data_IF_500461261490
#
_entry.id   IF_500461261490
#
_cell.length_a   1.000
_cell.length_b   1.000
_cell.length_c   1.000
_cell.angle_alpha   90.00
_cell.angle_beta   90.00
_cell.angle_gamma   90.00
#
_symmetry.space_group_name_H-M   'P 1'
#
loop_
_entity.id
_entity.type
_entity.pdbx_description
1 polymer ?
#
# COMPACT_ATOMS: atom_id res chain seq x y z
N UNK A 1 17.23 36.35 14.71
CA UNK A 1 16.21 37.05 15.36
C UNK A 1 14.84 35.97 15.34
N UNK A 2 14.91 35.73 16.57
CA UNK A 2 13.55 34.99 17.28
C UNK A 2 12.41 35.23 17.03
N UNK A 3 11.78 34.48 16.44
CA UNK A 3 10.36 34.78 16.47
C UNK A 3 9.34 32.43 17.09
N UNK A 4 9.25 32.57 17.91
CA UNK A 4 8.03 31.62 18.41
C UNK A 4 6.72 31.88 17.83
N UNK A 5 6.16 31.25 18.00
CA UNK A 5 4.27 31.79 17.74
C UNK A 5 3.71 31.41 19.63
N UNK A 6 3.28 32.91 20.08
CA UNK A 6 2.97 32.50 21.11
C UNK A 6 1.04 32.16 21.64
N UNK A 7 1.28 31.77 21.79
CA UNK A 7 0.43 30.57 22.29
C UNK A 7 -1.03 31.59 23.90
N UNK A 8 -2.26 31.95 23.30
CA UNK A 8 -2.51 32.88 24.39
C UNK A 8 -3.41 31.76 25.35
N UNK A 9 -3.06 32.06 26.77
CA UNK A 9 -4.22 31.39 27.75
C UNK A 9 -5.45 32.68 27.59
N UNK A 10 -6.87 31.78 27.75
CA UNK A 10 -8.33 32.20 28.26
C UNK A 10 -8.59 31.35 29.34
N UNK A 11 -9.20 31.61 30.49
CA UNK A 11 -9.71 31.19 31.80
C UNK A 11 -10.86 31.69 31.77
N UNK A 12 -12.19 31.25 32.21
CA UNK A 12 -13.20 31.98 31.69
C UNK A 12 -13.75 32.84 32.98
N UNK A 13 -15.09 33.68 32.86
CA UNK A 13 -16.02 34.85 33.77
C UNK A 13 -15.02 35.53 33.51
N UNK A 14 -16.52 36.57 33.28
CA UNK A 14 -17.58 37.37 33.64
C UNK A 14 -18.38 38.02 33.27
N UNK A 15 -19.40 38.28 32.66
CA UNK A 15 -20.23 40.08 32.71
C UNK A 15 -20.71 40.72 31.55
N UNK A 16 -21.69 40.97 31.09
CA UNK A 16 -22.85 42.27 30.82
C UNK A 16 -22.84 42.81 29.61
N UNK A 17 -24.14 42.32 29.12
CA UNK A 17 -24.93 43.54 28.72
C UNK A 17 -25.64 43.42 27.84
N UNK A 18 -27.11 43.42 27.85
CA UNK A 18 -28.35 43.96 27.32
C UNK A 18 -28.39 43.73 25.88
N UNK A 19 -29.23 42.89 24.97
CA UNK A 19 -30.79 43.98 24.74
C UNK A 19 -31.40 43.04 23.84
N UNK A 20 -33.00 43.44 23.87
CA UNK A 20 -33.89 42.62 22.51
C UNK A 20 -34.05 41.78 21.92
N UNK A 21 -34.88 40.83 21.24
CA UNK A 21 -36.48 41.62 21.14
C UNK A 21 -37.11 40.03 20.66
N UNK A 22 -38.91 40.29 20.39
CA UNK A 22 -39.29 39.37 20.06
C UNK A 22 -39.36 37.74 20.68
N UNK A 23 -40.54 37.21 21.25
CA UNK A 23 -42.15 37.04 20.35
C UNK A 23 -42.01 36.21 19.27
N UNK A 24 -42.50 34.78 20.53
CA UNK A 24 -44.16 34.13 19.49
C UNK A 24 -44.09 32.38 19.47
N UNK A 25 -45.37 31.97 19.99
CA UNK A 25 -45.71 30.62 20.14
C UNK A 25 -45.68 30.07 21.20
N UNK A 26 -46.56 30.18 22.24
CA UNK A 26 -47.86 29.62 22.64
C UNK A 26 -47.89 27.88 22.50
N UNK A 27 -48.14 27.21 23.46
CA UNK A 27 -49.24 26.23 23.86
C UNK A 27 -49.68 26.49 25.33
N UNK A 28 -51.32 25.93 25.94
CA UNK A 28 -51.93 26.16 26.99
C UNK A 28 -52.43 24.93 27.29
N UNK A 29 -52.38 24.27 28.97
CA UNK A 29 -53.24 23.71 29.15
C UNK A 29 -53.17 23.78 30.92
N UNK A 30 -53.33 24.48 31.79
CA UNK A 30 -54.55 24.57 32.98
C UNK A 30 -54.28 23.14 33.72
N UNK A 31 -54.21 22.72 35.02
CA UNK A 31 -54.70 22.34 35.78
C UNK A 31 -54.70 22.60 37.36
N UNK A 32 -55.60 23.56 38.33
CA UNK A 32 -55.61 23.88 39.75
C UNK A 32 -54.58 23.21 40.76
N UNK A 33 -54.08 24.35 41.45
CA UNK A 33 -55.17 24.65 42.63
C UNK A 33 -54.69 23.69 44.11
N UNK A 34 -53.93 24.20 45.12
CA UNK A 34 -54.28 24.55 46.57
C UNK A 34 -53.54 24.81 47.87
N UNK A 35 -53.82 25.59 48.70
CA UNK A 35 -53.25 25.95 50.02
C UNK A 35 -51.87 25.94 50.64
N UNK A 36 -50.96 26.55 51.09
CA UNK A 36 -50.99 27.73 51.87
C UNK A 36 -51.03 27.30 53.17
N UNK A 37 -49.62 27.79 54.06
CA UNK A 37 -49.72 28.16 55.55
C UNK A 37 -48.82 26.66 55.95
N UNK A 38 -47.61 27.28 56.15
CA UNK A 38 -46.72 27.67 57.51
C UNK A 38 -45.05 27.29 57.42
N UNK A 39 -44.57 27.64 56.92
CA UNK A 39 -43.29 27.86 57.25
C UNK A 39 -42.51 29.28 58.07
N UNK A 40 -42.11 29.07 59.36
CA UNK A 40 -41.14 29.49 60.38
C UNK A 40 -40.16 28.54 61.34
N UNK A 41 -39.07 28.26 61.19
CA UNK A 41 -37.94 27.59 61.93
C UNK A 41 -37.66 26.08 61.61
N UNK A 42 -36.90 25.91 60.09
CA UNK A 42 -36.23 25.23 60.66
C UNK A 42 -34.59 25.32 59.42
N UNK A 43 -34.86 26.72 58.97
CA UNK A 43 -33.38 27.23 57.76
C UNK A 43 -32.41 28.04 58.19
N UNK A 44 -31.67 27.99 59.62
CA UNK A 44 -30.40 28.35 60.16
C UNK A 44 -29.96 27.55 59.77
N UNK A 45 -29.75 25.91 59.66
CA UNK A 45 -29.42 25.12 59.35
C UNK A 45 -28.41 24.39 58.07
N UNK A 46 -28.44 25.53 57.11
CA UNK A 46 -27.77 25.05 55.73
C UNK A 46 -26.33 25.74 55.24
N UNK A 47 -26.21 26.58 56.42
CA UNK A 47 -24.78 27.58 56.06
C UNK A 47 -23.78 27.50 56.32
N UNK A 48 -23.40 26.44 56.75
CA UNK A 48 -22.11 26.15 57.18
C UNK A 48 -21.09 25.01 56.28
N UNK A 49 -21.44 24.78 55.26
CA UNK A 49 -20.95 23.71 54.58
C UNK A 49 -20.48 24.31 53.00
N UNK A 50 -20.68 25.63 53.08
CA UNK A 50 -19.94 26.66 51.28
C UNK A 50 -18.67 27.05 51.97
N UNK A 51 -18.83 27.51 52.51
CA UNK A 51 -17.32 28.24 53.41
C UNK A 51 -16.10 27.71 53.00
N UNK A 52 -15.49 26.47 52.96
CA UNK A 52 -14.81 25.58 52.75
C UNK A 52 -13.70 25.84 50.94
N UNK A 53 -14.34 26.19 49.77
CA UNK A 53 -14.18 26.35 48.87
C UNK A 53 -13.26 27.60 48.46
N UNK A 54 -12.92 28.47 48.84
CA UNK A 54 -12.31 29.98 48.68
C UNK A 54 -11.03 30.13 49.39
N UNK A 55 -10.46 29.25 49.89
CA UNK A 55 -9.04 29.92 50.81
C UNK A 55 -8.08 29.44 49.66
N UNK A 56 -7.37 30.22 49.25
CA UNK A 56 -6.33 30.19 48.05
C UNK A 56 -5.17 29.78 48.99
N UNK A 57 -4.44 28.47 47.62
CA UNK A 57 -3.70 27.97 48.47
C UNK A 57 -2.74 28.28 49.35
N UNK A 58 -2.23 28.44 50.48
CA UNK A 58 -0.66 28.61 51.15
C UNK A 58 -0.19 29.23 50.50
N UNK A 59 1.23 30.09 50.36
CA UNK A 59 2.46 30.32 49.81
C UNK A 59 2.89 29.34 49.74
N UNK A 60 3.14 28.29 50.81
CA UNK A 60 4.00 27.64 51.13
C UNK A 60 3.22 25.74 50.45
N UNK A 61 1.57 26.02 50.17
CA UNK A 61 1.52 24.80 49.38
C UNK A 61 1.42 25.05 47.96
N UNK A 62 1.18 26.42 47.10
CA UNK A 62 2.14 26.33 46.36
C UNK A 62 3.35 25.82 46.11
N UNK A 63 4.43 26.19 46.63
CA UNK A 63 5.71 26.03 46.59
C UNK A 63 5.41 24.32 46.61
N UNK A 64 5.18 23.98 47.79
CA UNK A 64 5.07 22.46 47.46
C UNK A 64 4.64 21.66 46.25
N UNK A 65 3.45 21.73 45.82
CA UNK A 65 2.85 22.00 44.52
C UNK A 65 4.00 21.71 43.18
N UNK A 66 4.56 23.12 43.70
CA UNK A 66 5.99 23.30 42.11
C UNK A 66 6.68 22.37 42.78
N UNK A 67 7.57 22.01 43.88
CA UNK A 67 8.43 21.10 44.14
C UNK A 67 8.21 19.81 43.60
N UNK A 68 7.04 19.53 44.08
CA UNK A 68 6.06 18.06 43.59
C UNK A 68 5.83 17.98 42.07
N UNK A 69 5.70 18.90 41.75
CA UNK A 69 5.46 18.46 40.77
C UNK A 69 6.50 18.80 39.35
N UNK A 70 7.84 18.91 39.95
CA UNK A 70 9.56 18.94 39.16
C UNK A 70 9.59 17.59 39.94
N UNK A 71 9.39 16.96 41.24
CA UNK A 71 10.12 15.58 41.73
C UNK A 71 9.48 14.32 40.85
N UNK A 72 10.69 13.79 40.04
CA UNK A 72 10.43 12.34 39.38
C UNK A 72 10.04 11.43 40.08
N UNK A 73 9.87 11.20 41.81
CA UNK A 73 9.71 10.64 42.60
C UNK A 73 8.35 10.73 43.38
N UNK A 74 7.96 12.06 43.15
CA UNK A 74 6.95 12.43 43.71
C UNK A 74 5.46 11.74 43.06
N UNK A 75 4.33 11.03 43.43
CA UNK A 75 3.42 10.88 42.81
C UNK A 75 2.12 11.86 41.73
N UNK A 76 2.63 12.99 42.31
CA UNK A 76 1.99 14.57 41.51
C UNK A 76 2.85 14.77 40.49
N UNK A 77 3.87 14.06 40.20
CA UNK A 77 4.44 14.82 39.19
C UNK A 77 4.21 15.44 37.90
N UNK A 78 4.32 16.75 37.17
CA UNK A 78 3.24 16.81 36.44
C UNK A 78 4.19 16.20 34.98
N UNK A 79 5.01 15.95 34.80
CA UNK A 79 5.67 15.49 33.68
C UNK A 79 5.40 13.92 33.42
N UNK A 80 3.82 13.38 33.69
CA UNK A 80 3.72 12.23 33.44
C UNK A 80 3.25 11.72 32.13
N UNK A 81 3.10 11.22 31.34
CA UNK A 81 2.45 10.48 30.24
C UNK A 81 2.47 8.91 29.82
N UNK A 82 0.94 8.79 29.21
CA UNK A 82 1.72 7.20 28.69
C UNK A 82 1.31 7.04 27.49
N UNK A 83 2.45 6.05 27.05
CA UNK A 83 3.06 5.41 25.89
C UNK A 83 2.88 4.18 25.70
N UNK A 84 2.30 3.76 24.39
CA UNK A 84 1.91 2.44 23.95
C UNK A 84 2.90 1.83 23.46
N UNK A 85 3.38 0.96 24.21
CA UNK A 85 4.26 -0.56 23.61
C UNK A 85 3.65 -1.81 23.21
N UNK A 86 4.14 -2.29 22.23
CA UNK A 86 3.70 -2.89 21.07
C UNK A 86 4.35 -4.29 21.37
N UNK A 87 3.67 -5.35 22.18
CA UNK A 87 4.43 -6.95 23.02
C UNK A 87 3.14 -7.94 21.97
N UNK A 88 4.18 -8.90 21.64
CA UNK A 88 2.95 -10.50 21.41
C UNK A 88 1.66 -10.27 22.21
N UNK A 89 0.73 -10.90 21.56
CA UNK A 89 -0.42 -11.07 22.19
C UNK A 89 -0.57 -11.58 23.69
N UNK A 90 0.18 -12.79 23.52
CA UNK A 90 0.41 -13.93 24.50
C UNK A 90 1.31 -13.35 25.85
N UNK A 91 1.98 -12.39 25.74
CA UNK A 91 2.29 -11.79 26.88
C UNK A 91 1.98 -10.45 27.94
N UNK A 92 0.83 -9.66 26.93
CA UNK A 92 0.20 -8.78 26.98
C UNK A 92 -0.66 -8.65 28.13
N UNK A 93 -1.01 -10.39 29.11
CA UNK A 93 -1.69 -10.16 29.77
C UNK A 93 -1.17 -10.35 31.23
N UNK A 94 0.89 -10.37 30.56
CA UNK A 94 1.80 -10.53 32.06
C UNK A 94 2.04 -8.97 32.39
N UNK A 95 1.68 -8.19 32.08
CA UNK A 95 2.26 -6.60 32.40
C UNK A 95 0.74 -6.25 32.98
N UNK A 96 1.62 -5.88 34.69
CA UNK A 96 0.81 -5.49 35.41
C UNK A 96 0.62 -4.01 35.62
N UNK A 97 0.19 -2.98 36.25
CA UNK A 97 0.19 -1.86 36.84
C UNK A 97 1.72 -1.91 37.67
N UNK A 98 2.25 -0.84 37.62
CA UNK A 98 3.57 -1.01 37.97
C UNK A 98 3.73 -0.05 39.60
N UNK A 99 4.31 -0.45 40.43
CA UNK A 99 4.05 0.05 41.83
C UNK A 99 4.32 1.57 42.33
N UNK A 100 2.92 2.13 42.53
CA UNK A 100 3.32 3.17 42.40
C UNK A 100 2.34 4.64 41.97
N UNK A 101 1.74 4.15 41.27
CA UNK A 101 0.89 4.56 39.92
C UNK A 101 -1.03 4.51 40.67
N UNK A 102 -1.12 5.77 40.01
CA UNK A 102 -2.80 5.95 40.15
C UNK A 102 -3.66 4.72 39.63
N UNK A 103 -4.51 4.02 40.16
CA UNK A 103 -5.19 3.35 39.63
C UNK A 103 -5.78 4.06 38.62
N UNK A 104 -6.89 5.01 38.51
CA UNK A 104 -7.52 5.68 38.12
C UNK A 104 -7.14 5.96 36.11
N UNK A 105 -6.05 6.71 36.59
CA UNK A 105 -5.31 7.13 35.26
C UNK A 105 -4.44 5.83 34.64
N UNK A 106 -4.55 4.74 35.37
CA UNK A 106 -3.59 3.08 34.76
C UNK A 106 -4.88 3.12 34.11
N UNK A 107 -6.22 2.78 34.47
CA UNK A 107 -7.22 2.38 33.57
C UNK A 107 -7.90 2.98 33.07
N UNK A 108 -7.50 4.26 32.86
CA UNK A 108 -8.07 5.35 31.72
C UNK A 108 -7.42 5.06 30.43
N UNK A 109 -5.83 5.07 31.08
CA UNK A 109 -4.69 4.48 30.11
C UNK A 109 -5.08 3.28 29.02
N UNK A 110 -5.12 1.81 29.68
CA UNK A 110 -6.12 0.70 29.22
C UNK A 110 -6.88 0.75 28.26
N UNK A 111 -8.19 1.85 28.72
CA UNK A 111 -9.44 1.78 28.08
C UNK A 111 -8.76 2.69 26.38
N UNK A 112 -7.88 3.41 26.64
CA UNK A 112 -7.58 4.43 25.27
C UNK A 112 -6.44 3.38 24.45
N UNK A 113 -6.23 2.53 24.79
CA UNK A 113 -5.20 1.43 24.15
C UNK A 113 -6.08 1.31 22.57
N UNK A 114 -5.34 2.09 21.34
CA UNK A 114 -5.44 1.76 20.05
C UNK A 114 -5.74 0.34 19.24
N UNK A 115 -4.75 -1.25 20.45
CA UNK A 115 -4.74 -1.96 19.79
C UNK A 115 -4.53 -3.10 21.27
N UNK A 116 -4.99 -4.24 21.04
CA UNK A 116 -5.27 -5.26 21.88
C UNK A 116 -3.59 -6.18 22.37
N UNK A 117 -2.83 -5.76 21.19
CA UNK A 117 -1.53 -6.12 21.53
C UNK A 117 -0.43 -4.61 22.05
N UNK A 118 -1.32 -3.41 22.64
CA UNK A 118 -0.40 -2.65 23.21
C UNK A 118 -0.91 -2.21 24.32
N UNK A 119 0.10 -2.14 25.17
CA UNK A 119 0.36 -2.11 26.60
C UNK A 119 0.95 -0.64 27.31
N UNK A 120 0.36 -0.14 28.34
CA UNK A 120 0.76 1.31 28.81
C UNK A 120 1.64 1.09 29.72
N UNK A 121 2.53 2.54 29.23
CA UNK A 121 3.83 2.50 29.47
C UNK A 121 3.77 3.67 29.79
N UNK A 122 4.14 3.86 31.55
CA UNK A 122 4.31 5.10 32.00
C UNK A 122 5.78 5.67 31.59
N UNK A 123 5.96 7.19 31.28
CA UNK A 123 7.27 7.72 31.67
C UNK A 123 7.15 9.28 32.22
N UNK A 124 8.05 9.13 33.05
CA UNK A 124 8.33 9.91 33.93
C UNK A 124 9.36 11.07 33.98
N UNK A 125 8.96 12.58 33.32
CA UNK A 125 9.83 13.74 33.45
C UNK A 125 10.95 12.99 31.86
N UNK A 126 12.09 13.69 31.51
CA UNK A 126 12.89 13.77 30.55
C UNK A 126 13.82 12.82 30.30
N UNK A 127 14.38 11.87 31.82
CA UNK A 127 14.81 10.83 31.61
C UNK A 127 14.61 9.64 31.16
N UNK A 128 13.11 9.28 30.76
CA UNK A 128 12.50 8.46 30.55
C UNK A 128 12.03 8.04 29.28
N UNK A 129 12.13 9.76 29.08
CA UNK A 129 11.38 10.27 27.07
C UNK A 129 13.00 9.83 26.37
N UNK A 130 14.37 10.66 26.99
CA UNK A 130 15.32 10.00 26.54
C UNK A 130 15.80 9.05 26.31
N UNK A 131 15.86 7.76 27.44
CA UNK A 131 15.77 5.94 27.18
C UNK A 131 14.74 5.51 26.25
N UNK A 132 13.46 6.28 25.86
CA UNK A 132 12.62 6.33 24.68
C UNK A 132 13.18 6.10 23.12
N UNK A 133 13.77 7.39 23.35
CA UNK A 133 14.57 8.40 21.98
C UNK A 133 15.60 7.15 21.28
N UNK A 134 16.49 6.59 22.79
CA UNK A 134 17.53 5.68 22.51
C UNK A 134 17.14 4.55 21.69
N UNK A 135 16.08 3.92 22.27
CA UNK A 135 15.45 2.53 21.95
C UNK A 135 15.07 2.85 20.51
N UNK A 136 13.92 4.08 20.01
CA UNK A 136 13.61 3.87 18.73
C UNK A 136 14.42 4.62 17.95
N UNK A 137 15.95 5.31 18.24
CA UNK A 137 17.27 5.05 17.79
C UNK A 137 17.90 3.78 17.02
N UNK A 138 17.69 2.78 18.02
CA UNK A 138 18.40 1.50 17.50
C UNK A 138 17.62 0.61 17.33
N UNK A 139 15.96 0.65 17.08
CA UNK A 139 15.23 -0.08 16.84
C UNK A 139 14.75 0.61 15.15
N UNK A 140 15.50 1.85 14.80
CA UNK A 140 15.35 2.04 13.54
C UNK A 140 16.95 1.92 12.60
N UNK A 141 17.93 1.87 13.37
CA UNK A 141 19.51 1.11 13.35
C UNK A 141 18.63 -0.21 12.56
N UNK A 142 17.72 -1.05 13.72
CA UNK A 142 17.83 -2.68 13.28
C UNK A 142 16.88 -2.52 11.56
N UNK A 143 15.99 -1.59 11.95
CA UNK A 143 15.17 -1.78 10.52
C UNK A 143 15.84 -1.30 9.68
N UNK A 144 16.96 -0.52 9.38
CA UNK A 144 17.21 0.09 7.94
C UNK A 144 18.24 -1.15 7.60
N UNK A 145 18.98 -2.16 8.72
CA UNK A 145 19.65 -3.13 8.52
C UNK A 145 19.54 -3.90 8.16
N UNK A 146 17.77 -4.38 8.18
CA UNK A 146 16.84 -5.24 7.78
C UNK A 146 16.68 -5.14 6.32
N UNK A 147 16.36 -3.86 6.11
CA UNK A 147 16.33 -3.26 4.89
C UNK A 147 17.00 -3.46 3.58
N UNK A 148 18.37 -2.97 4.33
CA UNK A 148 19.42 -3.88 3.47
C UNK A 148 19.51 -4.65 2.93
N UNK A 149 19.37 -5.38 4.02
CA UNK A 149 19.56 -7.28 3.55
C UNK A 149 18.27 -7.29 2.89
N UNK A 150 17.27 -6.84 2.66
CA UNK A 150 16.05 -7.08 1.80
C UNK A 150 16.71 -6.90 0.37
N UNK A 151 17.37 -5.36 0.17
CA UNK A 151 17.68 -5.02 -1.34
C UNK A 151 18.91 -5.62 -1.57
N UNK A 152 19.96 -6.44 -0.35
CA UNK A 152 20.94 -6.58 -1.20
C UNK A 152 20.83 -8.11 -1.85
N UNK A 153 19.42 -9.04 -1.09
CA UNK A 153 18.67 -10.32 -1.74
C UNK A 153 17.80 -10.10 -3.20
N UNK A 154 17.31 -8.54 -3.14
CA UNK A 154 16.73 -8.31 -4.14
C UNK A 154 17.42 -8.19 -5.48
N UNK A 155 18.65 -7.75 -5.32
CA UNK A 155 19.82 -6.89 -6.34
C UNK A 155 20.11 -8.69 -6.50
N UNK A 156 20.58 -9.44 -5.77
CA UNK A 156 21.06 -10.81 -5.99
C UNK A 156 20.22 -11.48 -6.92
N UNK A 157 18.51 -11.60 -6.43
CA UNK A 157 17.72 -12.32 -7.49
C UNK A 157 17.76 -11.69 -8.82
N UNK A 158 17.47 -9.99 -9.10
CA UNK A 158 17.39 -9.30 -10.35
C UNK A 158 19.19 -9.64 -10.75
N UNK A 159 19.98 -9.65 -10.39
CA UNK A 159 21.39 -9.85 -11.18
C UNK A 159 21.23 -11.41 -11.81
N UNK A 160 21.01 -12.58 -10.85
CA UNK A 160 20.83 -14.05 -11.10
C UNK A 160 19.65 -14.06 -12.56
N UNK A 161 18.48 -13.49 -12.37
CA UNK A 161 17.41 -13.45 -12.97
C UNK A 161 17.70 -13.09 -14.41
N UNK A 162 18.23 -12.14 -14.38
CA UNK A 162 19.14 -11.39 -15.73
C UNK A 162 20.11 -11.93 -16.46
N UNK A 163 21.34 -12.53 -16.07
CA UNK A 163 22.22 -13.35 -16.04
C UNK A 163 22.23 -14.33 -17.12
N UNK A 164 21.47 -15.20 -15.60
CA UNK A 164 21.80 -16.94 -15.62
C UNK A 164 20.30 -17.21 -16.33
N UNK A 165 19.39 -17.02 -15.74
CA UNK A 165 18.09 -17.50 -16.04
C UNK A 165 17.67 -17.38 -17.38
N UNK A 166 17.52 -15.76 -17.72
CA UNK A 166 17.38 -15.79 -19.01
C UNK A 166 17.74 -16.11 -20.05
N UNK A 167 19.50 -16.21 -20.08
CA UNK A 167 20.62 -16.94 -20.91
C UNK A 167 20.22 -18.15 -21.08
N UNK A 168 19.38 -19.03 -19.75
CA UNK A 168 19.35 -20.09 -19.94
C UNK A 168 18.08 -20.73 -20.60
N UNK A 169 17.61 -19.82 -20.29
CA UNK A 169 16.38 -19.71 -20.86
C UNK A 169 16.04 -19.81 -22.59
N UNK A 170 16.90 -19.27 -23.27
CA UNK A 170 17.11 -18.88 -24.38
C UNK A 170 17.70 -20.22 -24.82
N UNK A 171 18.90 -20.68 -24.35
CA UNK A 171 19.75 -21.59 -24.31
C UNK A 171 19.21 -22.90 -24.77
N UNK A 172 17.92 -23.39 -23.30
CA UNK A 172 17.09 -24.18 -23.37
C UNK A 172 16.02 -24.46 -24.87
N UNK A 173 15.61 -23.10 -24.89
CA UNK A 173 14.34 -23.17 -26.16
C UNK A 173 15.21 -23.40 -26.95
N UNK A 174 16.64 -22.93 -27.58
CA UNK A 174 17.65 -23.60 -28.75
C UNK A 174 17.51 -24.95 -29.07
N UNK A 175 17.99 -25.13 -27.88
CA UNK A 175 18.37 -26.78 -27.53
C UNK A 175 16.79 -27.73 -28.27
N UNK A 176 15.67 -27.47 -26.97
CA UNK A 176 13.95 -28.10 -27.20
C UNK A 176 14.20 -27.72 -29.51
N UNK A 177 14.18 -26.54 -29.19
CA UNK A 177 13.66 -27.04 -30.98
C UNK A 177 14.68 -27.40 -31.62
N UNK A 178 16.07 -27.85 -31.52
CA UNK A 178 17.20 -29.06 -32.06
C UNK A 178 16.67 -30.44 -31.35
N UNK A 179 15.98 -30.42 -30.64
CA UNK A 179 15.29 -31.80 -30.09
C UNK A 179 14.30 -32.08 -31.18
N UNK A 180 13.24 -31.39 -31.29
CA UNK A 180 11.99 -31.22 -32.00
C UNK A 180 12.41 -31.32 -33.31
N UNK A 181 13.32 -31.23 -34.09
CA UNK A 181 13.54 -30.99 -35.49
C UNK A 181 14.17 -32.74 -35.43
N UNK A 182 15.39 -33.28 -34.25
CA UNK A 182 15.88 -34.17 -34.38
C UNK A 182 14.76 -35.26 -34.12
N UNK A 183 13.92 -35.52 -33.43
CA UNK A 183 12.63 -36.21 -33.32
C UNK A 183 12.12 -36.35 -34.33
N UNK A 184 11.31 -35.34 -35.10
CA UNK A 184 10.56 -35.34 -36.37
C UNK A 184 11.29 -35.50 -37.30
N UNK A 185 12.78 -35.80 -37.51
CA UNK A 185 13.17 -36.18 -38.82
C UNK A 185 13.51 -37.71 -38.48
N UNK A 186 13.53 -38.40 -36.95
CA UNK A 186 13.76 -39.51 -36.83
C UNK A 186 12.18 -40.23 -36.96
N UNK A 187 11.05 -39.76 -36.31
CA UNK A 187 9.67 -39.97 -36.69
C UNK A 187 9.78 -40.20 -38.45
N UNK A 188 9.93 -39.22 -39.28
CA UNK A 188 10.09 -38.97 -40.16
C UNK A 188 10.30 -40.64 -41.14
N UNK A 189 11.48 -40.47 -40.65
CA UNK A 189 12.09 -41.52 -41.41
C UNK A 189 12.01 -43.10 -40.83
N UNK A 190 11.14 -43.92 -39.56
CA UNK A 190 11.10 -44.56 -38.71
C UNK A 190 9.58 -44.44 -40.00
N UNK A 191 8.90 -43.96 -40.34
CA UNK A 191 7.48 -43.75 -41.09
C UNK A 191 7.81 -44.42 -42.51
N UNK A 192 9.01 -43.83 -43.03
CA UNK A 192 9.54 -44.58 -44.65
C UNK A 192 9.70 -45.75 -44.30
N UNK A 193 10.14 -46.13 -43.37
CA UNK A 193 10.96 -47.40 -43.50
C UNK A 193 9.56 -48.17 -43.02
N UNK A 194 8.75 -47.98 -42.28
CA UNK A 194 7.06 -49.09 -41.98
C UNK A 194 6.44 -48.52 -43.28
N UNK A 195 6.40 -48.04 -43.94
CA UNK A 195 5.53 -47.62 -45.21
C UNK A 195 6.44 -48.39 -46.13
N UNK A 196 7.56 -48.95 -46.13
CA UNK A 196 8.45 -49.06 -47.65
C UNK A 196 7.50 -50.61 -48.19
N UNK A 197 7.23 -50.46 -49.47
CA UNK A 197 6.42 -51.45 -49.93
C UNK A 197 4.83 -51.38 -49.79
N UNK A 198 4.20 -51.06 -49.19
CA UNK A 198 3.13 -50.73 -48.55
C UNK A 198 2.55 -49.03 -49.83
N UNK A 199 1.85 -49.40 -50.32
CA UNK A 199 0.76 -48.55 -51.12
C UNK A 199 0.53 -47.29 -49.96
N UNK A 200 0.61 -45.86 -50.78
CA UNK A 200 0.18 -44.61 -49.62
C UNK A 200 -1.03 -44.85 -48.97
N UNK A 201 -1.48 -44.22 -48.07
CA UNK A 201 -2.47 -44.59 -47.36
C UNK A 201 -3.14 -42.79 -47.78
N UNK A 202 -4.61 -43.15 -47.70
CA UNK A 202 -6.07 -41.82 -47.91
C UNK A 202 -4.97 -40.70 -47.16
N UNK A 203 -4.80 -40.62 -45.66
CA UNK A 203 -4.39 -40.01 -44.84
C UNK A 203 -3.26 -39.17 -45.44
N UNK A 204 -2.02 -40.27 -45.73
CA UNK A 204 -0.88 -39.33 -46.42
C UNK A 204 -0.90 -38.88 -47.58
N UNK A 205 -2.11 -39.38 -48.31
CA UNK A 205 -2.07 -38.24 -49.50
C UNK A 205 -2.96 -36.69 -48.96
N UNK A 206 -3.95 -36.67 -47.96
CA UNK A 206 -4.16 -35.86 -47.60
C UNK A 206 -3.12 -34.84 -46.94
N UNK A 207 -2.31 -35.41 -46.43
CA UNK A 207 -0.89 -34.79 -45.77
C UNK A 207 -0.19 -34.12 -46.70
N UNK A 208 0.25 -35.20 -47.89
CA UNK A 208 0.91 -34.67 -49.06
C UNK A 208 0.11 -33.34 -49.70
N UNK A 209 -1.10 -33.31 -49.95
CA UNK A 209 -1.57 -32.09 -50.53
C UNK A 209 -1.26 -30.86 -50.14
N UNK A 210 -1.54 -31.09 -48.53
CA UNK A 210 -1.08 -29.77 -47.72
C UNK A 210 0.53 -29.27 -47.34
N UNK A 211 0.97 -30.29 -47.57
CA UNK A 211 2.32 -29.52 -47.76
C UNK A 211 2.91 -28.99 -48.79
N UNK A 212 2.25 -29.64 -49.99
CA UNK A 212 2.70 -29.35 -51.50
C UNK A 212 2.02 -27.76 -51.53
N UNK A 213 0.48 -27.37 -51.09
CA UNK A 213 0.20 -26.30 -50.85
C UNK A 213 0.85 -24.95 -50.26
N UNK A 214 1.46 -25.76 -48.86
CA UNK A 214 2.12 -25.27 -47.97
C UNK A 214 3.54 -24.78 -48.90
N UNK A 215 4.43 -25.67 -49.49
CA UNK A 215 5.43 -25.70 -50.31
C UNK A 215 5.22 -24.33 -51.47
N UNK A 216 3.99 -24.27 -52.30
CA UNK A 216 3.75 -23.17 -53.42
C UNK A 216 3.53 -21.97 -52.35
N UNK A 217 2.68 -21.84 -51.51
CA UNK A 217 2.96 -20.62 -50.56
C UNK A 217 4.39 -20.22 -49.94
N UNK A 218 5.20 -20.51 -49.45
CA UNK A 218 6.60 -20.45 -49.64
C UNK A 218 7.37 -20.06 -50.61
N UNK A 219 6.99 -20.60 -52.04
CA UNK A 219 8.06 -20.65 -53.29
C UNK A 219 7.28 -19.48 -54.09
N UNK A 220 5.92 -18.92 -53.63
CA UNK A 220 5.74 -17.83 -54.12
C UNK A 220 7.01 -16.38 -54.51
N UNK A 221 7.14 -16.08 -55.45
CA UNK A 221 8.19 -15.25 -55.61
C UNK A 221 7.70 -13.90 -55.58
N UNK A 222 6.53 -13.63 -55.07
CA UNK A 222 5.85 -12.93 -54.64
C UNK A 222 6.08 -12.14 -53.35
N UNK A 223 5.86 -13.00 -52.40
CA UNK A 223 6.84 -12.85 -51.27
C UNK A 223 7.71 -12.30 -51.09
N UNK A 224 8.88 -13.13 -51.95
CA UNK A 224 10.21 -13.03 -51.74
C UNK A 224 10.47 -11.33 -52.35
N UNK A 225 9.78 -11.14 -53.38
CA UNK A 225 9.59 -9.65 -53.73
C UNK A 225 9.18 -8.41 -52.50
N UNK A 226 8.10 -9.08 -51.86
CA UNK A 226 7.92 -8.26 -50.68
C UNK A 226 8.92 -7.79 -49.34
N UNK A 227 9.23 -9.28 -49.20
CA UNK A 227 10.40 -8.98 -48.34
C UNK A 227 11.93 -7.86 -48.45
N UNK A 228 11.87 -7.95 -50.11
CA UNK A 228 13.39 -7.21 -50.26
C UNK A 228 12.64 -5.88 -50.83
N UNK A 229 11.33 -5.47 -50.81
CA UNK A 229 10.40 -4.15 -50.91
C UNK A 229 10.60 -3.79 -49.13
N UNK A 230 10.08 -4.80 -48.65
CA UNK A 230 10.10 -3.91 -47.41
C UNK A 230 11.74 -3.87 -46.93
N UNK A 231 12.71 -4.52 -47.00
CA UNK A 231 13.82 -4.85 -46.78
C UNK A 231 14.66 -3.18 -47.26
N UNK A 232 14.30 -3.27 -48.91
CA UNK A 232 14.99 -2.01 -49.06
C UNK A 232 14.30 -0.42 -48.35
N UNK A 233 12.72 -0.60 -48.36
CA UNK A 233 12.09 0.40 -47.14
C UNK A 233 12.64 0.90 -45.82
N UNK A 234 12.87 -0.18 -45.03
CA UNK A 234 13.91 -0.30 -44.15
C UNK A 234 15.34 0.67 -44.44
N UNK A 235 16.01 0.11 -45.32
CA UNK A 235 17.34 1.09 -45.58
C UNK A 235 17.09 2.15 -45.43
N UNK A 236 16.48 2.32 -46.31
CA UNK A 236 16.23 3.90 -47.06
C UNK A 236 15.70 4.49 -45.92
N UNK A 237 14.73 4.12 -44.98
CA UNK A 237 14.18 5.11 -43.59
C UNK A 237 15.09 5.36 -42.70
N UNK A 238 16.41 3.76 -42.52
CA UNK A 238 17.65 4.06 -41.63
C UNK A 238 18.56 5.33 -42.13
N UNK A 239 18.63 5.33 -43.38
CA UNK A 239 19.46 6.22 -43.98
C UNK A 239 18.77 7.37 -43.54
N UNK A 240 17.51 7.94 -43.97
CA UNK A 240 17.26 9.14 -43.85
C UNK A 240 16.75 9.34 -42.06
N UNK A 241 17.13 8.53 -41.35
CA UNK A 241 16.80 8.34 -39.73
C UNK A 241 18.20 8.93 -39.48
N UNK A 242 19.42 8.56 -39.78
CA UNK A 242 20.77 8.93 -39.91
C UNK A 242 20.94 10.13 -40.22
N UNK A 243 20.83 10.53 -41.81
CA UNK A 243 20.78 11.94 -42.22
C UNK A 243 19.96 12.88 -41.39
N UNK A 244 19.00 12.51 -40.92
CA UNK A 244 18.16 13.78 -40.39
C UNK A 244 19.00 13.94 -38.58
N UNK A 245 19.53 12.36 -38.11
CA UNK A 245 20.38 12.56 -37.01
C UNK A 245 21.58 13.48 -37.16
N UNK A 246 22.52 13.54 -37.86
CA UNK A 246 23.09 14.19 -38.23
C UNK A 246 23.15 15.71 -38.51
N UNK A 247 22.35 15.75 -39.27
CA UNK A 247 21.44 17.38 -39.45
C UNK A 247 21.14 18.10 -38.33
N UNK A 248 20.21 17.12 -37.22
CA UNK A 248 20.10 17.74 -35.72
C UNK A 248 21.66 18.12 -35.12
N UNK A 249 22.64 17.38 -35.36
CA UNK A 249 23.62 17.70 -34.51
C UNK A 249 24.47 18.67 -35.06
N UNK A 250 24.51 18.68 -36.44
CA UNK A 250 24.72 19.95 -36.97
C UNK A 250 24.47 21.55 -37.30
N UNK A 251 23.00 21.63 -36.73
CA UNK A 251 22.29 22.94 -37.04
C UNK A 251 21.86 23.31 -35.29
N UNK A 252 22.90 22.84 -34.04
CA UNK A 252 22.92 22.99 -32.94
C UNK A 252 21.11 23.76 -32.66
N UNK A 253 20.37 22.84 -33.39
CA UNK A 253 18.89 23.45 -33.14
C UNK A 253 18.42 22.50 -31.73
N UNK A 254 17.82 23.46 -30.67
CA UNK A 254 17.39 22.79 -29.05
C UNK A 254 16.74 21.74 -29.58
N UNK A 255 17.23 20.64 -29.14
CA UNK A 255 16.98 18.88 -29.71
C UNK A 255 15.41 18.96 -29.23
N UNK A 256 14.70 18.81 -29.22
CA UNK A 256 13.37 18.14 -29.29
C UNK A 256 13.84 16.71 -29.09
N UNK A 257 14.49 16.59 -28.23
CA UNK A 257 15.11 15.56 -27.47
C UNK A 257 14.60 15.56 -25.98
N UNK A 258 13.50 15.22 -25.52
CA UNK A 258 12.71 15.01 -24.53
C UNK A 258 13.86 15.03 -23.70
N UNK A 259 14.14 16.50 -23.13
CA UNK A 259 14.84 16.73 -21.78
C UNK A 259 14.89 15.74 -20.82
N UNK A 260 15.33 14.77 -20.83
CA UNK A 260 14.74 13.43 -19.46
C UNK A 260 14.94 14.18 -18.38
N UNK A 261 15.97 15.24 -18.09
CA UNK A 261 16.10 16.05 -16.98
C UNK A 261 15.46 17.10 -16.45
N UNK A 262 15.11 18.15 -17.66
CA UNK A 262 13.72 18.90 -17.90
C UNK A 262 12.13 18.32 -17.12
N UNK A 263 12.03 17.60 -17.89
CA UNK A 263 10.77 16.78 -18.39
C UNK A 263 10.47 15.57 -16.97
N UNK A 264 11.09 15.31 -16.18
CA UNK A 264 11.21 14.13 -15.21
C UNK A 264 10.16 13.98 -14.20
N UNK A 265 9.16 15.15 -13.76
CA UNK A 265 8.26 14.77 -13.12
C UNK A 265 7.02 15.06 -14.47
N UNK A 266 7.22 14.66 -15.60
CA UNK A 266 5.88 14.12 -16.43
C UNK A 266 6.20 12.86 -17.23
N UNK A 267 7.43 12.65 -16.68
CA UNK A 267 7.89 11.03 -17.44
C UNK A 267 7.58 10.48 -15.83
N UNK A 268 7.40 11.03 -14.73
CA UNK A 268 7.46 10.55 -13.28
C UNK A 268 6.15 9.91 -13.00
N UNK A 269 4.92 10.80 -13.90
CA UNK A 269 3.54 10.92 -14.11
C UNK A 269 3.35 9.87 -14.80
N UNK A 270 4.17 9.64 -16.50
CA UNK A 270 3.82 8.73 -17.37
C UNK A 270 4.40 7.35 -17.04
N UNK A 271 5.34 7.38 -16.12
CA UNK A 271 5.69 6.22 -15.51
C UNK A 271 5.03 5.67 -14.78
N UNK A 272 4.06 6.10 -13.87
CA UNK A 272 3.11 5.85 -13.31
C UNK A 272 1.70 5.23 -13.52
N UNK A 273 1.29 6.42 -14.67
CA UNK A 273 0.37 5.71 -15.37
C UNK A 273 0.31 4.47 -16.14
N UNK A 274 1.71 4.22 -16.78
CA UNK A 274 2.30 3.18 -17.22
C UNK A 274 1.68 2.05 -16.57
N UNK A 275 2.33 1.86 -15.54
CA UNK A 275 2.50 1.26 -14.80
C UNK A 275 0.99 0.61 -13.76
N UNK A 276 0.44 1.80 -13.55
CA UNK A 276 -1.88 1.20 -13.51
C UNK A 276 -1.93 0.64 -14.81
N UNK A 277 -1.90 1.32 -16.05
CA UNK A 277 -2.11 0.75 -17.27
C UNK A 277 -1.63 -0.36 -17.17
N UNK A 278 -0.75 -1.21 -16.95
CA UNK A 278 0.10 -2.36 -16.89
C UNK A 278 -0.34 -3.22 -16.23
N UNK A 279 -0.69 -3.28 -14.94
CA UNK A 279 -1.41 -3.86 -13.77
C UNK A 279 -2.81 -4.17 -14.39
N UNK A 280 -3.48 -3.11 -14.79
CA UNK A 280 -4.71 -3.53 -15.12
C UNK A 280 -5.22 -4.11 -16.30
N UNK A 281 -4.05 -3.83 -17.42
CA UNK A 281 -3.97 -5.34 -18.60
C UNK A 281 -3.94 -6.77 -18.02
N UNK A 282 -2.72 -6.20 -17.01
CA UNK A 282 -2.52 -7.87 -16.29
C UNK A 282 -3.27 -8.57 -15.82
N UNK A 283 -4.01 -7.63 -15.14
CA UNK A 283 -5.41 -8.30 -14.05
C UNK A 283 -6.60 -8.54 -15.69
N UNK A 284 -6.99 -7.92 -16.36
CA UNK A 284 -7.84 -8.11 -17.29
C UNK A 284 -7.66 -9.37 -18.24
N UNK A 285 -5.72 -9.55 -18.80
CA UNK A 285 -5.82 -10.88 -19.21
C UNK A 285 -5.84 -11.99 -18.37
N UNK A 286 -5.66 -11.69 -17.18
CA UNK A 286 -6.06 -12.76 -15.88
C UNK A 286 -7.49 -13.21 -15.94
N UNK A 287 -7.99 -12.15 -15.99
CA UNK A 287 -9.62 -12.55 -15.99
C UNK A 287 -10.22 -13.02 -17.36
N UNK A 288 -10.06 -12.43 -18.67
CA UNK A 288 -10.11 -12.79 -19.80
C UNK A 288 -9.72 -14.33 -20.19
N UNK A 289 -8.33 -14.98 -19.67
CA UNK A 289 -7.89 -16.46 -19.75
C UNK A 289 -8.75 -16.80 -18.19
N UNK A 290 -8.99 -16.97 -17.49
CA UNK A 290 -10.35 -17.31 -16.17
C UNK A 290 -11.61 -17.66 -16.87
N UNK A 291 -12.14 -16.69 -17.65
CA UNK A 291 -13.78 -16.62 -18.15
C UNK A 291 -13.55 -17.64 -19.65
N UNK A 292 -12.61 -17.44 -20.44
CA UNK A 292 -12.17 -18.15 -21.49
C UNK A 292 -11.85 -20.06 -21.28
N UNK A 293 -10.67 -20.10 -19.62
CA UNK A 293 -11.11 -21.31 -19.51
C UNK A 293 -12.43 -21.76 -18.79
N UNK A 294 -13.18 -21.19 -18.13
CA UNK A 294 -14.40 -21.03 -17.94
C UNK A 294 -16.06 -21.71 -19.04
N UNK A 295 -15.34 -20.95 -19.98
CA UNK A 295 -16.53 -21.48 -20.92
C UNK A 295 -15.85 -22.35 -22.08
N UNK A 296 -14.92 -23.14 -22.26
CA UNK A 296 -14.19 -23.81 -22.50
C UNK A 296 -14.58 -25.43 -21.87
N UNK A 297 -14.36 -25.10 -20.50
CA UNK A 297 -15.09 -25.79 -19.59
C UNK A 297 -16.80 -26.22 -19.68
N UNK A 298 -17.91 -25.16 -19.74
CA UNK A 298 -19.00 -25.14 -20.14
C UNK A 298 -19.24 -25.67 -21.64
N UNK A 299 -18.46 -25.56 -22.60
CA UNK A 299 -18.39 -25.58 -23.76
C UNK A 299 -18.44 -27.54 -24.05
N UNK A 300 -17.33 -27.95 -23.16
CA UNK A 300 -17.38 -29.54 -22.91
C UNK A 300 -18.15 -30.07 -22.39
N UNK A 301 -18.98 -29.59 -21.21
CA UNK A 301 -19.97 -29.88 -20.38
C UNK A 301 -21.36 -30.15 -21.59
N UNK A 302 -21.49 -28.77 -22.17
CA UNK A 302 -22.64 -29.29 -23.25
C UNK A 302 -22.25 -30.21 -24.50
N UNK A 303 -21.11 -30.49 -24.50
CA UNK A 303 -20.78 -31.76 -25.82
C UNK A 303 -21.01 -32.96 -25.09
N UNK A 304 -20.86 -33.13 -23.89
CA UNK A 304 -20.65 -34.62 -23.11
C UNK A 304 -22.05 -34.77 -22.45
N UNK A 305 -22.80 -33.73 -22.34
CA UNK A 305 -24.98 -33.83 -21.73
C UNK A 305 -25.44 -33.48 -23.24
N UNK A 306 -24.70 -33.54 -24.43
CA UNK A 306 -25.22 -33.76 -26.09
C UNK A 306 -25.32 -35.06 -25.95
N UNK A 307 -23.82 -35.62 -25.71
CA UNK A 307 -23.40 -37.14 -26.43
C UNK A 307 -24.46 -38.29 -25.43
N UNK A 308 -24.75 -37.84 -24.31
CA UNK A 308 -25.52 -38.64 -23.33
C UNK A 308 -26.55 -38.81 -23.62
N UNK A 309 -27.26 -37.66 -24.40
CA UNK A 309 -28.76 -38.15 -24.86
C UNK A 309 -29.39 -38.55 -26.42
N UNK A 310 -27.90 -38.86 -26.99
CA UNK A 310 -28.19 -40.50 -27.85
C UNK A 310 -27.75 -41.30 -27.49
#
# INVERSE_FOLDING_TARGET
>A
MNQQPTFNWQKPGDLNASTASSAFGRSVFNASQQQQQQQSQSQIQQQQQQVINNIAPSVMDQLRKIKESWDPQSPNCAFQHYFYSKVPADQALLYSKPPGQDQEKWDQAVANRPDSSSVPVLAVGFSDLQKRVELQANQVAAYRARMHEINDKLDELSTRHDLYTTVKTVEMKARHAKLVHRTLSLAAKIQVLKGRGYVLRPDEEVLKKKLEQLNYQIDDPAVYGRINEVWARMSVLREKARALKEQMTENNTPKFTLDWDRDDEQLEKLAKILKAQQTGIAFLAKILKTDTETVEKLIEQLEKDRSSKH
#
